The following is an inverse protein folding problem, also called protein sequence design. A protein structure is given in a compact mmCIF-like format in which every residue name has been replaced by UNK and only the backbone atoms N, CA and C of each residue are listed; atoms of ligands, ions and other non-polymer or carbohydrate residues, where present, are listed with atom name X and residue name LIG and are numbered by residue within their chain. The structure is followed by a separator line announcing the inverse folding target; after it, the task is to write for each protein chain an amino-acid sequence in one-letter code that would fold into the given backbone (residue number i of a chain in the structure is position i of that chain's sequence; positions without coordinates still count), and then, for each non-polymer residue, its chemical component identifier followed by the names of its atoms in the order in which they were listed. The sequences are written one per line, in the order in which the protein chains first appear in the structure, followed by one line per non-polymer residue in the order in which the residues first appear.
data_IF_117759663598
#
_entry.id   IF_117759663598
#
_cell.length_a   1.000
_cell.length_b   1.000
_cell.length_c   1.000
_cell.angle_alpha   90.00
_cell.angle_beta   90.00
_cell.angle_gamma   90.00
#
_symmetry.space_group_name_H-M   'P 1'
#
loop_
_entity.id
_entity.type
_entity.pdbx_description
1 polymer ?
#
# COMPACT_ATOMS: atom_id res chain seq x y z
N UNK A 1 -14.78 -6.66 -12.82
CA UNK A 1 -13.95 -7.89 -12.45
C UNK A 1 -14.26 -7.54 -10.96
N UNK A 2 -13.40 -6.57 -10.20
CA UNK A 2 -13.82 -6.47 -8.29
C UNK A 2 -15.29 -6.39 -7.89
N UNK A 3 -15.85 -5.66 -8.74
CA UNK A 3 -17.25 -5.65 -8.60
C UNK A 3 -18.26 -6.73 -8.31
N UNK A 4 -17.80 -7.68 -9.49
CA UNK A 4 -18.40 -8.72 -9.35
C UNK A 4 -18.26 -10.05 -8.74
N UNK A 5 -16.69 -9.96 -8.53
CA UNK A 5 -16.27 -10.41 -6.98
C UNK A 5 -16.83 -10.09 -5.48
N UNK A 6 -17.29 -8.97 -5.24
CA UNK A 6 -17.65 -8.92 -4.25
C UNK A 6 -19.68 -8.79 -4.15
N UNK A 7 -20.11 -8.59 -5.58
CA UNK A 7 -21.26 -9.08 -5.83
C UNK A 7 -21.67 -10.38 -5.40
N UNK A 8 -21.13 -11.27 -6.44
CA UNK A 8 -20.91 -12.97 -5.65
C UNK A 8 -20.70 -13.67 -4.51
N UNK A 9 -19.46 -12.67 -4.07
CA UNK A 9 -19.33 -13.60 -3.13
C UNK A 9 -20.10 -12.79 -1.54
N UNK A 10 -20.62 -11.92 -1.94
CA UNK A 10 -21.92 -11.48 -1.04
C UNK A 10 -23.80 -11.87 -1.15
N UNK A 11 -23.40 -11.05 -2.28
CA UNK A 11 -25.14 -11.61 -2.39
C UNK A 11 -25.58 -12.58 -3.18
N UNK A 12 -24.41 -13.74 -3.50
CA UNK A 12 -24.68 -14.94 -4.38
C UNK A 12 -24.93 -14.54 -5.80
N UNK A 13 -25.21 -16.15 -6.46
CA UNK A 13 -25.75 -16.23 -7.65
C UNK A 13 -26.92 -15.61 -7.71
N UNK A 14 -27.74 -15.25 -7.40
CA UNK A 14 -29.18 -14.58 -7.42
C UNK A 14 -29.19 -13.09 -7.22
N UNK A 15 -28.15 -12.16 -7.26
CA UNK A 15 -28.41 -11.29 -7.58
C UNK A 15 -29.15 -10.30 -8.01
N UNK A 16 -30.36 -9.52 -7.53
CA UNK A 16 -30.78 -8.87 -8.36
C UNK A 16 -30.45 -7.83 -9.09
N UNK A 17 -29.11 -7.66 -9.38
CA UNK A 17 -28.22 -6.45 -10.17
C UNK A 17 -28.86 -5.24 -9.57
N UNK A 18 -29.09 -4.90 -8.82
CA UNK A 18 -29.43 -3.30 -8.43
C UNK A 18 -28.64 -2.96 -8.32
N UNK A 19 -28.20 -1.32 -8.63
CA UNK A 19 -27.07 -0.10 -8.85
C UNK A 19 -26.31 -0.01 -7.29
N UNK A 20 -26.92 -0.30 -6.51
CA UNK A 20 -26.26 0.08 -5.19
C UNK A 20 -27.39 -0.64 -3.93
N UNK A 21 -26.87 -2.24 -4.22
CA UNK A 21 -27.41 -3.35 -2.87
C UNK A 21 -27.25 -2.33 -2.00
N UNK A 22 -28.04 -2.47 -0.67
CA UNK A 22 -28.14 -2.26 0.72
C UNK A 22 -26.96 -2.98 1.68
N UNK A 23 -26.21 -2.08 1.98
CA UNK A 23 -25.21 -2.35 3.24
C UNK A 23 -24.36 -3.50 2.30
N UNK A 24 -24.15 -3.34 0.98
CA UNK A 24 -22.64 -3.62 0.31
C UNK A 24 -22.14 -2.27 -0.17
N UNK A 25 -20.74 -2.40 -0.15
CA UNK A 25 -19.92 -0.96 -0.33
C UNK A 25 -19.21 -2.03 -2.00
N UNK A 26 -19.82 -1.25 -2.58
CA UNK A 26 -19.47 -1.40 -4.36
C UNK A 26 -18.63 -0.51 -5.05
N UNK A 27 -17.46 -0.72 -5.00
CA UNK A 27 -16.63 0.22 -5.64
C UNK A 27 -17.23 1.57 -6.57
N UNK A 28 -16.74 2.60 -6.97
CA UNK A 28 -17.16 3.50 -8.31
C UNK A 28 -17.43 3.00 -9.44
N UNK A 29 -18.07 3.13 -10.35
CA UNK A 29 -18.42 2.79 -12.07
C UNK A 29 -17.27 3.31 -12.66
N UNK A 30 -16.67 4.41 -12.69
CA UNK A 30 -16.07 5.61 -13.14
C UNK A 30 -14.90 5.44 -12.16
N UNK A 31 -14.17 5.12 -11.76
CA UNK A 31 -12.76 5.28 -10.43
C UNK A 31 -11.72 5.95 -11.61
N UNK A 32 -11.06 7.26 -10.52
CA UNK A 32 -10.21 7.88 -11.43
C UNK A 32 -8.47 6.78 -11.70
N UNK A 33 -8.92 6.62 -10.69
CA UNK A 33 -7.83 5.01 -10.37
C UNK A 33 -7.81 3.90 -10.26
N UNK A 34 -7.22 2.66 -10.57
CA UNK A 34 -7.51 1.56 -10.18
C UNK A 34 -6.01 0.63 -10.24
N UNK A 35 -5.27 1.01 -9.00
CA UNK A 35 -3.66 0.68 -9.19
C UNK A 35 -3.76 -1.01 -8.33
N UNK A 36 -3.40 -2.18 -9.25
CA UNK A 36 -3.13 -3.51 -8.19
C UNK A 36 -1.68 -3.43 -8.17
N UNK A 37 -0.68 -3.87 -7.30
CA UNK A 37 0.29 -4.27 -6.63
C UNK A 37 0.56 -6.01 -6.20
N UNK A 38 1.43 -6.33 -6.61
CA UNK A 38 1.60 -7.79 -6.93
C UNK A 38 3.04 -7.92 -6.08
N UNK A 39 2.99 -8.51 -4.46
CA UNK A 39 3.77 -8.89 -4.04
C UNK A 39 4.13 -10.45 -3.84
N UNK A 40 5.27 -11.39 -4.06
CA UNK A 40 5.07 -12.57 -3.85
C UNK A 40 5.72 -12.66 -2.52
N UNK A 41 5.19 -13.55 -1.96
CA UNK A 41 5.81 -14.22 -0.75
C UNK A 41 7.88 -14.72 -0.72
N UNK A 42 8.07 -14.39 0.38
CA UNK A 42 9.51 -14.45 0.35
C UNK A 42 9.94 -15.75 0.96
N UNK A 43 9.23 -16.58 1.96
CA UNK A 43 9.25 -17.51 2.66
C UNK A 43 8.47 -18.81 2.13
N UNK A 44 7.45 -18.59 1.36
CA UNK A 44 6.73 -19.88 0.89
C UNK A 44 6.01 -19.60 -0.51
N UNK A 45 5.35 -20.21 -1.26
CA UNK A 45 4.31 -20.55 -2.53
C UNK A 45 2.83 -19.36 -2.51
N UNK A 46 3.00 -18.44 -1.97
CA UNK A 46 2.15 -17.71 -1.33
C UNK A 46 2.38 -15.78 -2.27
N UNK A 47 1.27 -15.25 -2.86
CA UNK A 47 1.44 -13.81 -3.30
C UNK A 47 -0.06 -12.91 -2.81
N UNK A 48 0.31 -11.92 -2.75
CA UNK A 48 -0.36 -10.53 -2.10
C UNK A 48 -0.70 -9.86 -3.68
N UNK A 49 -2.32 -9.32 -3.66
CA UNK A 49 -2.45 -8.35 -5.17
C UNK A 49 -3.17 -7.25 -4.45
N UNK A 50 -2.92 -6.29 -4.16
CA UNK A 50 -3.13 -5.02 -3.18
C UNK A 50 -4.13 -4.10 -4.08
N UNK A 51 -5.32 -3.86 -3.98
CA UNK A 51 -5.81 -2.67 -5.21
C UNK A 51 -5.95 -1.65 -4.17
N UNK A 52 -5.69 -0.17 -4.61
CA UNK A 52 -6.25 0.68 -4.51
C UNK A 52 -7.08 1.25 -5.55
N UNK A 53 -8.07 1.53 -5.37
CA UNK A 53 -9.52 2.23 -5.81
C UNK A 53 -9.81 3.70 -5.50
N UNK A 54 -9.45 4.80 -5.99
CA UNK A 54 -9.78 5.80 -5.99
C UNK A 54 -11.45 6.15 -6.41
N UNK A 55 -12.04 7.06 -6.10
CA UNK A 55 -13.24 7.41 -6.43
C UNK A 55 -13.40 8.67 -7.85
N UNK A 56 -13.92 8.78 -8.55
CA UNK A 56 -13.76 9.77 -9.53
C UNK A 56 -13.51 11.23 -8.99
N UNK A 57 -13.41 11.35 -7.96
CA UNK A 57 -12.95 13.06 -7.58
C UNK A 57 -11.78 12.79 -7.14
N UNK A 58 -10.74 11.19 -6.96
CA UNK A 58 -9.63 11.00 -6.37
C UNK A 58 -9.39 10.98 -4.79
N UNK A 59 -10.39 10.53 -3.75
CA UNK A 59 -9.78 9.96 -3.27
C UNK A 59 -10.72 8.57 -2.61
N UNK A 60 -9.57 7.98 -1.91
CA UNK A 60 -9.71 6.44 -1.58
C UNK A 60 -11.59 6.14 -1.57
N UNK A 61 -11.65 5.45 -2.43
CA UNK A 61 -12.88 4.23 -2.23
C UNK A 61 -12.94 2.99 -1.50
N UNK A 62 -12.03 2.42 -2.14
CA UNK A 62 -11.75 0.82 -1.49
C UNK A 62 -10.36 0.73 -1.71
N UNK A 63 -10.05 0.17 -0.71
CA UNK A 63 -8.48 -0.91 -0.43
C UNK A 63 -9.44 -2.70 -0.65
N UNK A 64 -8.68 -3.28 -1.69
CA UNK A 64 -9.24 -4.83 -1.79
C UNK A 64 -7.83 -5.78 -1.66
N UNK A 65 -7.74 -6.65 -1.13
CA UNK A 65 -6.58 -7.31 -1.00
C UNK A 65 -6.86 -8.94 -1.07
N UNK A 66 -6.48 -9.33 -2.52
CA UNK A 66 -6.16 -10.73 -2.12
C UNK A 66 -5.03 -11.43 -1.38
N UNK A 67 -4.88 -12.17 -0.90
CA UNK A 67 -3.69 -13.48 -0.30
C UNK A 67 -4.27 -14.60 -0.86
N UNK A 68 -3.18 -15.19 -1.53
CA UNK A 68 -3.44 -16.35 -3.06
C UNK A 68 -2.12 -17.28 -2.47
N UNK A 69 -2.57 -18.37 -1.68
CA UNK A 69 -1.31 -19.33 -1.44
C UNK A 69 -1.57 -20.50 -2.92
N UNK A 70 -0.76 -20.88 -3.75
CA UNK A 70 -0.14 -21.67 -5.05
C UNK A 70 -0.10 -23.19 -4.37
N UNK A 71 -0.99 -24.29 -4.67
CA UNK A 71 -0.70 -25.09 -4.52
C UNK A 71 -1.72 -26.28 -3.62
N UNK A 72 -2.76 -25.50 -3.10
CA UNK A 72 -3.59 -26.12 -1.96
C UNK A 72 -4.78 -26.47 -2.67
N UNK A 73 -5.42 -27.37 -3.09
CA UNK A 73 -6.58 -28.29 -4.12
C UNK A 73 -7.82 -27.72 -3.10
N UNK A 74 -7.97 -27.26 -2.43
CA UNK A 74 -8.81 -27.08 -1.47
C UNK A 74 -8.70 -25.46 -1.35
N UNK A 75 -9.54 -24.45 -1.70
CA UNK A 75 -9.24 -22.93 -0.91
C UNK A 75 -9.47 -22.82 0.97
N UNK A 76 -8.20 -23.35 1.23
CA UNK A 76 -8.42 -22.67 2.95
C UNK A 76 -8.45 -20.98 3.06
N UNK A 77 -9.11 -20.42 3.67
CA UNK A 77 -9.63 -19.06 4.01
C UNK A 77 -8.02 -18.95 4.98
N UNK A 78 -7.60 -17.88 4.71
CA UNK A 78 -6.63 -17.31 5.48
C UNK A 78 -7.08 -16.78 6.56
N UNK A 79 -6.71 -17.10 7.97
CA UNK A 79 -7.74 -16.88 8.66
C UNK A 79 -6.68 -15.73 9.49
N UNK A 80 -6.90 -14.38 9.05
CA UNK A 80 -5.81 -13.21 9.94
C UNK A 80 -7.18 -13.36 11.03
N UNK A 81 -7.25 -13.18 12.36
CA UNK A 81 -7.54 -13.35 13.63
C UNK A 81 -8.76 -11.61 13.52
N UNK A 82 -9.26 -11.99 13.45
CA UNK A 82 -10.77 -10.89 13.24
C UNK A 82 -10.93 -10.20 14.67
N UNK A 83 -10.05 -10.43 15.47
CA UNK A 83 -9.84 -9.92 16.78
C UNK A 83 -9.23 -8.34 16.83
N UNK A 84 -10.02 -7.41 16.10
CA UNK A 84 -9.73 -6.28 15.91
C UNK A 84 -10.01 -5.28 17.12
N UNK A 85 -8.99 -5.71 18.82
CA UNK A 85 -9.48 -4.32 19.77
C UNK A 85 -8.67 -3.78 19.36
N UNK A 86 -8.40 -2.54 20.21
CA UNK A 86 -7.82 -1.46 20.07
C UNK A 86 -6.42 -2.05 20.43
N UNK A 87 -5.57 -3.16 21.02
CA UNK A 87 -4.87 -3.76 21.03
C UNK A 87 -4.18 -4.32 19.47
N UNK A 88 -4.94 -5.09 19.03
CA UNK A 88 -4.27 -5.24 17.73
C UNK A 88 -3.97 -4.19 16.80
N UNK A 89 -4.47 -2.85 16.75
CA UNK A 89 -4.25 -1.48 16.21
C UNK A 89 -3.09 -1.15 16.83
N UNK A 90 -2.76 -1.05 18.25
CA UNK A 90 -1.38 -0.28 18.47
C UNK A 90 -0.45 -1.77 18.23
N UNK A 91 -0.46 -2.89 17.80
CA UNK A 91 0.51 -4.13 17.67
C UNK A 91 1.00 -3.94 16.05
N UNK A 92 -0.13 -3.38 15.31
CA UNK A 92 -0.01 -2.92 13.73
C UNK A 92 1.04 -2.14 13.84
N UNK A 93 0.86 -0.76 14.68
CA UNK A 93 1.83 0.42 14.45
C UNK A 93 3.23 -0.28 14.64
N UNK A 94 3.33 -0.87 16.21
CA UNK A 94 4.25 -0.97 16.59
C UNK A 94 5.27 -1.77 15.58
N UNK A 95 4.84 -2.85 14.97
CA UNK A 95 5.52 -3.52 14.20
C UNK A 95 6.37 -2.82 12.95
N UNK A 96 5.66 -1.80 12.68
CA UNK A 96 6.64 -1.00 11.70
C UNK A 96 7.88 0.59 12.19
N UNK A 97 7.41 0.63 13.17
CA UNK A 97 8.04 1.76 14.11
C UNK A 97 9.61 1.31 14.22
N UNK A 98 10.14 1.72 14.15
CA UNK A 98 12.13 1.36 14.00
C UNK A 98 12.38 2.08 12.96
N UNK A 99 14.03 1.38 12.77
CA UNK A 99 14.79 1.97 11.54
C UNK A 99 14.71 0.50 10.85
N UNK A 100 14.53 0.52 9.57
CA UNK A 100 14.47 -0.27 8.23
C UNK A 100 15.63 0.07 7.72
N UNK A 101 16.39 -0.81 6.93
CA UNK A 101 17.40 -0.67 5.72
C UNK A 101 17.58 -1.80 5.15
N UNK A 102 17.56 -1.58 3.83
CA UNK A 102 17.08 -2.54 2.57
C UNK A 102 18.62 -1.67 1.38
N UNK A 103 17.72 -2.46 0.18
CA UNK A 103 17.64 -1.56 -1.03
C UNK A 103 16.47 -1.65 -2.30
N UNK A 104 16.28 -0.58 -2.84
CA UNK A 104 15.74 -0.70 -4.00
C UNK A 104 16.17 -0.39 -5.49
N UNK A 105 14.95 -0.77 -6.25
CA UNK A 105 15.26 -1.06 -7.53
C UNK A 105 14.06 -0.26 -8.31
N UNK A 106 13.87 0.94 -8.98
CA UNK A 106 13.05 0.98 -9.67
C UNK A 106 13.21 1.17 -10.92
N UNK A 107 12.27 0.99 -11.57
CA UNK A 107 11.82 0.29 -13.08
C UNK A 107 11.00 1.29 -13.54
N UNK A 108 10.91 1.87 -14.99
CA UNK A 108 10.29 2.40 -15.91
C UNK A 108 8.87 1.66 -15.92
N UNK A 109 7.82 2.53 -16.10
CA UNK A 109 6.41 1.23 -16.57
C UNK A 109 6.90 1.50 -18.30
N UNK A 110 6.06 0.07 -18.70
CA UNK A 110 5.99 -0.66 -19.54
C UNK A 110 6.60 -1.76 -19.57
N UNK A 111 6.43 -2.38 -20.56
CA UNK A 111 6.79 -4.07 -21.21
C UNK A 111 8.33 -3.88 -21.05
N UNK A 112 9.34 -3.31 -21.22
CA UNK A 112 10.65 -3.08 -22.15
C UNK A 112 11.20 -3.53 -20.21
N UNK A 113 10.70 -2.55 -19.12
CA UNK A 113 11.48 -2.34 -17.75
C UNK A 113 12.35 -1.97 -17.48
N UNK A 114 12.91 -1.22 -18.05
CA UNK A 114 14.38 -0.25 -18.10
C UNK A 114 14.46 -0.05 -16.39
N UNK A 115 15.48 -0.16 -15.72
CA UNK A 115 15.95 0.46 -14.50
C UNK A 115 16.43 1.55 -15.03
N UNK A 116 16.21 2.36 -14.03
CA UNK A 116 16.06 3.58 -13.43
C UNK A 116 17.33 4.14 -13.07
N UNK A 117 17.08 3.41 -11.96
CA UNK A 117 17.45 3.49 -10.88
C UNK A 117 18.24 2.60 -9.23
N UNK A 118 19.07 2.29 -8.95
CA UNK A 118 19.23 1.24 -7.72
C UNK A 118 19.43 2.38 -6.33
N UNK A 119 19.02 2.02 -5.22
CA UNK A 119 19.58 2.57 -4.08
C UNK A 119 19.42 1.98 -3.04
N UNK A 120 20.35 2.36 -1.99
CA UNK A 120 20.46 1.84 -0.43
C UNK A 120 19.68 2.57 0.46
N UNK A 121 18.49 2.20 1.02
CA UNK A 121 17.37 2.67 1.72
C UNK A 121 17.86 2.33 3.46
N UNK A 122 17.69 3.75 4.19
CA UNK A 122 17.34 3.70 5.65
C UNK A 122 15.82 4.57 5.38
N UNK A 123 14.92 3.80 6.27
CA UNK A 123 13.93 4.45 6.64
C UNK A 123 13.64 4.12 8.15
N UNK A 124 13.46 5.61 9.01
CA UNK A 124 13.02 5.38 10.10
C UNK A 124 11.56 5.83 10.92
N UNK A 125 10.88 5.18 11.35
CA UNK A 125 9.13 5.72 11.52
C UNK A 125 8.86 5.67 13.45
N UNK A 126 8.90 7.08 14.11
CA UNK A 126 9.28 7.20 14.99
C UNK A 126 7.63 7.57 15.37
N UNK A 127 6.90 7.15 16.77
CA UNK A 127 5.73 8.03 17.24
C UNK A 127 6.09 8.08 18.99
N UNK A 128 5.64 9.51 19.20
CA UNK A 128 6.21 9.95 20.33
C UNK A 128 4.94 9.65 21.59
N UNK A 129 4.75 10.34 22.84
CA UNK A 129 4.10 9.39 23.23
C UNK A 129 2.30 10.96 23.39
N UNK A 130 2.56 11.19 22.87
CA UNK A 130 1.62 12.51 21.92
C UNK A 130 0.54 11.78 20.73
N UNK A 131 0.99 10.85 20.25
CA UNK A 131 0.77 10.15 18.68
C UNK A 131 0.92 10.68 17.72
N UNK A 132 2.19 11.75 17.41
CA UNK A 132 3.20 12.47 17.00
C UNK A 132 3.74 11.49 16.39
N UNK A 133 3.69 11.30 14.66
CA UNK A 133 4.62 10.60 13.63
C UNK A 133 5.83 11.28 13.05
N UNK A 134 6.98 10.82 13.25
CA UNK A 134 7.93 11.33 12.05
C UNK A 134 8.52 10.23 10.93
N UNK A 135 8.54 10.40 10.14
CA UNK A 135 9.28 9.17 9.23
C UNK A 135 10.58 9.93 8.41
N UNK A 136 11.34 9.46 8.49
CA UNK A 136 12.54 9.71 7.74
C UNK A 136 12.85 8.76 6.93
N UNK A 137 12.89 8.75 5.74
CA UNK A 137 13.48 8.28 4.17
C UNK A 137 14.34 8.57 3.69
N UNK A 138 15.99 8.20 3.72
CA UNK A 138 16.47 8.17 3.01
C UNK A 138 17.13 7.04 2.09
N UNK A 139 17.64 7.60 0.93
CA UNK A 139 17.66 6.93 0.04
C UNK A 139 19.00 7.56 -1.08
N UNK A 140 20.16 6.43 -0.96
CA UNK A 140 21.53 6.46 -1.40
C UNK A 140 21.67 6.17 -2.77
N UNK A 141 21.66 6.40 -3.86
CA UNK A 141 21.57 5.97 -5.26
C UNK A 141 22.90 5.48 -5.13
N UNK A 142 23.07 4.02 -6.41
CA UNK A 142 24.00 3.67 -6.46
C UNK A 142 24.73 4.07 -7.45
N UNK A 143 26.08 4.11 -7.35
CA UNK A 143 27.19 4.46 -8.50
C UNK A 143 27.29 5.98 -8.47
N UNK A 144 26.52 6.62 -7.78
CA UNK A 144 26.58 8.05 -7.38
C UNK A 144 26.47 8.44 -5.97
N UNK A 145 26.82 9.79 -5.27
CA UNK A 145 27.27 10.44 -3.94
C UNK A 145 25.72 11.07 -3.81
N UNK A 146 25.01 10.59 -4.70
CA UNK A 146 23.47 11.12 -4.37
C UNK A 146 22.98 10.39 -3.47
N UNK A 147 22.54 11.64 -2.14
CA UNK A 147 21.46 10.90 -1.45
C UNK A 147 20.26 11.81 -1.13
N UNK A 148 19.69 11.25 -1.31
CA UNK A 148 17.94 11.88 -0.73
C UNK A 148 17.52 11.61 0.19
N UNK A 149 16.79 12.76 1.15
CA UNK A 149 16.35 12.74 2.72
C UNK A 149 14.79 13.35 2.78
N UNK A 150 13.92 12.60 2.38
CA UNK A 150 12.55 12.76 3.01
C UNK A 150 11.97 12.37 4.28
N UNK A 151 11.56 13.98 5.15
CA UNK A 151 11.13 13.86 5.77
C UNK A 151 9.90 14.54 6.07
N UNK A 152 8.69 13.72 6.51
CA UNK A 152 7.72 13.70 6.97
C UNK A 152 6.88 13.51 8.56
N UNK A 153 6.32 14.45 9.06
CA UNK A 153 5.50 14.59 10.29
C UNK A 153 3.74 14.02 9.94
N UNK A 154 3.44 13.62 11.16
CA UNK A 154 1.88 13.72 10.78
C UNK A 154 1.41 12.60 12.45
N UNK A 155 0.18 12.28 12.38
CA UNK A 155 -0.72 11.60 13.01
C UNK A 155 -1.18 10.33 13.25
N UNK A 156 -1.03 9.39 13.85
CA UNK A 156 -2.15 8.30 14.63
C UNK A 156 -2.95 8.68 14.85
N UNK A 157 -4.06 7.79 14.18
CA UNK A 157 -4.76 7.37 14.93
C UNK A 157 -5.96 6.00 13.98
N UNK A 158 -5.79 4.99 15.33
CA UNK A 158 -6.02 3.70 15.44
C UNK A 158 -5.34 3.24 14.28
N UNK A 159 -5.50 2.87 12.81
CA UNK A 159 -5.36 2.17 12.08
C UNK A 159 -4.63 3.00 10.59
N UNK A 160 -5.13 4.22 10.62
CA UNK A 160 -4.64 5.13 9.84
C UNK A 160 -3.57 6.16 10.23
N UNK A 161 -2.65 6.24 9.55
CA UNK A 161 -1.24 7.12 9.62
C UNK A 161 -1.65 8.43 8.97
N UNK A 162 -1.76 9.44 9.06
CA UNK A 162 -1.83 10.92 8.03
C UNK A 162 -0.72 11.32 8.35
N UNK A 163 -0.04 12.39 7.28
CA UNK A 163 0.92 12.51 7.02
C UNK A 163 0.47 14.18 6.49
N UNK A 164 1.18 15.17 7.44
CA UNK A 164 0.53 16.61 7.07
C UNK A 164 1.18 17.08 6.01
N UNK A 165 1.86 16.68 4.71
CA UNK A 165 1.99 16.61 3.62
C UNK A 165 0.49 16.02 2.78
N UNK A 166 -0.51 15.10 2.99
CA UNK A 166 -1.32 14.99 2.28
C UNK A 166 -1.43 13.51 1.76
N UNK A 167 -0.96 13.04 2.30
CA UNK A 167 -0.33 11.46 2.54
C UNK A 167 -0.74 10.93 3.43
N UNK A 168 -1.61 9.25 3.19
CA UNK A 168 -2.37 8.63 4.37
C UNK A 168 -1.78 7.10 4.26
N UNK A 169 -1.52 6.37 5.26
CA UNK A 169 -1.39 4.92 4.74
C UNK A 169 -2.00 4.32 5.84
N UNK A 170 -2.85 3.29 5.27
CA UNK A 170 -3.84 2.50 5.76
C UNK A 170 -3.15 0.96 6.72
N UNK A 171 -3.29 0.79 7.85
CA UNK A 171 -2.64 -0.27 8.28
C UNK A 171 -3.37 -1.64 8.34
N UNK A 172 -3.23 -2.55 8.16
CA UNK A 172 -4.06 -3.61 7.58
C UNK A 172 -4.02 -5.10 8.56
N UNK A 173 -3.97 -5.96 9.01
CA UNK A 173 -4.20 -7.24 9.17
C UNK A 173 -2.71 -7.69 8.51
N UNK A 174 -2.29 -8.93 9.20
CA UNK A 174 -0.94 -9.78 8.43
C UNK A 174 -0.01 -9.22 7.83
N UNK A 175 0.17 -7.53 8.67
CA UNK A 175 1.94 -7.24 8.31
C UNK A 175 1.60 -5.93 7.15
N UNK A 176 0.56 -6.10 6.98
CA UNK A 176 0.36 -5.23 5.66
C UNK A 176 0.05 -3.63 5.97
N UNK A 177 0.76 -2.62 5.07
CA UNK A 177 -0.26 -1.60 5.19
C UNK A 177 -0.27 -0.88 3.35
N UNK A 178 -1.24 -0.34 2.68
CA UNK A 178 -1.61 0.57 1.94
C UNK A 178 -1.49 1.73 2.40
N UNK A 179 -0.75 2.72 1.40
CA UNK A 179 0.50 4.50 1.53
C UNK A 179 -0.57 4.91 -0.34
N UNK A 180 -1.38 6.08 0.28
CA UNK A 180 -2.20 6.89 -0.89
C UNK A 180 -2.04 8.33 -0.55
N UNK A 181 -2.03 9.04 -1.29
CA UNK A 181 -2.41 10.53 -1.04
C UNK A 181 -4.23 10.64 -0.69
N UNK A 182 -4.29 11.35 0.34
CA UNK A 182 -5.54 11.59 0.57
C UNK A 182 -6.93 12.01 -0.23
N UNK A 183 -6.13 12.75 -1.56
CA UNK A 183 -7.23 13.44 -2.48
C UNK A 183 -5.73 13.73 -4.01
N UNK A 184 -6.21 13.09 -4.85
CA UNK A 184 -5.55 12.57 -6.12
C UNK A 184 -5.49 13.62 -7.07
N UNK A 185 -6.68 14.43 -7.26
CA UNK A 185 -6.75 15.54 -7.48
C UNK A 185 -6.06 17.12 -6.93
N UNK A 186 -5.70 17.06 -5.72
CA UNK A 186 -5.13 17.64 -4.92
C UNK A 186 -3.76 18.17 -5.96
N UNK A 187 -2.90 16.60 -6.31
CA UNK A 187 -1.75 16.63 -6.34
C UNK A 187 -1.93 16.91 -8.47
N UNK A 188 -2.88 16.61 -8.97
CA UNK A 188 -3.34 17.13 -10.25
C UNK A 188 -3.23 17.96 -10.42
N UNK A 189 -4.20 19.07 -9.42
CA UNK A 189 -4.16 20.57 -9.87
C UNK A 189 -3.22 21.01 -9.33
N UNK A 190 -2.36 20.78 -8.62
CA UNK A 190 -0.75 21.58 -7.91
C UNK A 190 0.25 21.02 -9.14
N UNK A 191 -0.03 20.22 -10.21
CA UNK A 191 0.99 19.52 -11.19
C UNK A 191 1.90 18.88 -10.42
N UNK A 192 1.24 18.49 -9.33
CA UNK A 192 2.93 17.39 -8.55
C UNK A 192 2.83 16.02 -8.64
N UNK A 193 3.75 14.78 -8.65
CA UNK A 193 3.48 13.52 -8.58
C UNK A 193 2.86 13.37 -7.87
N UNK A 194 2.60 11.99 -7.69
CA UNK A 194 2.34 11.05 -6.58
C UNK A 194 2.44 9.68 -6.71
N UNK A 195 2.39 9.03 -5.42
CA UNK A 195 2.15 7.61 -5.48
C UNK A 195 1.17 6.84 -4.72
N UNK A 196 1.22 5.48 -5.22
CA UNK A 196 0.56 4.57 -4.19
C UNK A 196 1.64 3.61 -3.76
N UNK A 197 0.98 2.96 -2.34
CA UNK A 197 2.39 1.76 -1.96
C UNK A 197 1.73 1.02 -1.37
N UNK A 198 2.02 -0.35 -1.11
CA UNK A 198 1.84 -1.69 -0.76
C UNK A 198 3.18 -1.87 0.40
N UNK A 199 3.08 -2.38 1.37
CA UNK A 199 4.33 -3.08 1.98
C UNK A 199 3.59 -4.69 2.37
N UNK A 200 4.33 -5.32 2.71
CA UNK A 200 4.01 -6.81 3.43
C UNK A 200 5.04 -7.32 4.20
N UNK A 201 5.15 -7.03 5.47
CA UNK A 201 5.84 -7.99 6.22
C UNK A 201 5.31 -9.02 6.73
N UNK A 202 5.77 -10.40 5.84
CA UNK A 202 5.43 -11.43 6.10
C UNK A 202 5.94 -12.34 7.38
N UNK A 203 7.38 -12.03 7.59
CA UNK A 203 7.44 -12.37 9.39
C UNK A 203 7.86 -11.03 9.69
N UNK A 204 8.44 -11.11 11.04
CA UNK A 204 8.64 -9.73 11.97
C UNK A 204 10.50 -9.50 11.57
N UNK A 205 10.63 -8.18 11.24
CA UNK A 205 11.84 -7.76 11.19
C UNK A 205 12.08 -7.85 9.57
N UNK A 206 11.38 -8.63 8.83
CA UNK A 206 11.63 -8.41 7.42
C UNK A 206 10.55 -8.08 6.44
N UNK A 207 10.79 -7.14 5.21
CA UNK A 207 9.38 -6.11 4.70
C UNK A 207 9.79 -6.11 2.90
N UNK A 208 8.86 -6.48 2.06
CA UNK A 208 8.95 -5.97 0.96
C UNK A 208 7.56 -5.00 0.55
N UNK A 209 8.35 -3.28 0.03
CA UNK A 209 7.38 -2.77 -0.45
C UNK A 209 7.30 -2.61 -1.95
N UNK A 210 6.57 -2.31 -2.36
CA UNK A 210 6.13 -1.83 -3.82
C UNK A 210 4.95 -0.54 -4.08
N UNK A 211 6.19 0.56 -4.39
CA UNK A 211 6.07 1.94 -4.81
C UNK A 211 5.31 2.33 -6.24
N UNK A 212 3.93 2.73 -6.61
CA UNK A 212 3.91 3.07 -7.84
C UNK A 212 4.15 4.63 -8.07
N UNK A 213 4.43 5.01 -8.53
CA UNK A 213 5.01 6.38 -9.32
C UNK A 213 4.14 6.45 -10.57
N UNK A 214 3.24 8.20 -10.38
CA UNK A 214 2.79 8.99 -11.04
C UNK A 214 2.77 9.74 -11.92
N UNK A 215 3.11 10.88 -12.38
CA UNK A 215 2.97 11.97 -12.93
C UNK A 215 1.80 13.30 -12.48
N UNK A 216 2.14 14.26 -12.95
CA UNK A 216 0.92 15.10 -12.36
C UNK A 216 -0.15 15.23 -13.55
N UNK A 217 0.05 14.00 -14.34
CA UNK A 217 -1.36 14.02 -15.01
C UNK A 217 -1.64 12.81 -14.73
N UNK A 218 -1.65 12.06 -13.66
CA UNK A 218 -1.86 10.73 -13.47
C UNK A 218 -1.64 9.43 -14.04
N UNK A 219 -0.27 9.49 -14.77
CA UNK A 219 0.04 8.47 -16.01
C UNK A 219 0.80 7.52 -14.97
N UNK A 220 0.95 6.69 -15.08
CA UNK A 220 2.10 5.53 -13.93
C UNK A 220 3.54 5.88 -15.23
N UNK A 221 4.46 6.24 -14.75
CA UNK A 221 5.71 6.38 -14.89
C UNK A 221 6.67 5.08 -14.56
N UNK A 222 6.69 5.10 -13.12
CA UNK A 222 7.73 3.73 -12.45
C UNK A 222 7.25 2.97 -11.74
N UNK A 223 7.48 1.77 -11.28
CA UNK A 223 7.50 1.00 -9.72
C UNK A 223 8.66 1.31 -9.05
N UNK A 224 9.20 1.35 -8.12
CA UNK A 224 9.98 0.84 -7.16
C UNK A 224 9.89 0.06 -6.18
N UNK A 225 10.62 -1.25 -6.40
CA UNK A 225 10.73 -2.53 -5.05
C UNK A 225 11.19 -1.79 -4.57
N UNK A 226 11.14 -2.44 -3.18
CA UNK A 226 12.32 -2.04 -1.71
C UNK A 226 12.14 -3.66 -1.12
N UNK A 227 13.12 -4.16 -0.72
CA UNK A 227 13.50 -5.06 0.24
C UNK A 227 14.27 -4.45 1.63
N UNK A 228 13.30 -4.70 3.12
CA UNK A 228 14.45 -4.46 4.12
C UNK A 228 14.30 -5.20 5.08
N UNK A 229 14.83 -4.89 5.52
CA UNK A 229 15.00 -5.62 7.41
C UNK A 229 14.86 -4.67 8.04
N UNK A 230 14.56 -5.01 9.31
CA UNK A 230 14.91 -4.27 10.42
C UNK A 230 15.54 -4.16 11.35
N UNK A 231 16.47 -3.32 11.85
CA UNK A 231 17.51 -2.68 12.71
C UNK A 231 17.48 -2.90 14.39
#
# INVERSE_FOLDING_TARGET
MLETVLRVGVLGEDDTVEDSPKNLKIPSRKPSIVCENCLYSLEGDGLVRAFHIMDPTGVLDTHLIFHEKQGSIVPQPLIYSSDDTESASSDRINALLGRWEGHSVTKRSGVYGATLAEADTVVVLKMDGNGQLVQDTISTKSGTSTTTTVNWTGSADNNLLQFDGGYEMTLLPGGMYMGYPSDISKCVAQLDSFHLEVCWMESPGRRQRLVRTYDSAGLAVSSTYFLETKV
#
